data_IF_073899762909
#
_entry.id   IF_073899762909
#
_cell.length_a   1.000
_cell.length_b   1.000
_cell.length_c   1.000
_cell.angle_alpha   90.00
_cell.angle_beta   90.00
_cell.angle_gamma   90.00
#
_symmetry.space_group_name_H-M   'P 1'
#
loop_
_entity.id
_entity.type
_entity.pdbx_description
1 polymer ?
#
# COMPACT_ATOMS: atom_id res chain seq x y z
N UNK A 1 9.03 12.66 1.32
CA UNK A 1 10.40 12.50 1.57
C UNK A 1 10.50 10.75 1.96
N UNK A 2 12.01 10.80 1.01
CA UNK A 2 12.21 9.27 0.83
C UNK A 2 11.75 8.39 2.19
N UNK A 3 12.37 8.70 3.52
CA UNK A 3 12.14 7.69 4.48
C UNK A 3 10.55 7.59 4.70
N UNK A 4 10.02 8.08 4.74
CA UNK A 4 8.51 8.19 5.06
C UNK A 4 7.82 7.45 3.97
N UNK A 5 8.02 7.65 2.51
CA UNK A 5 7.49 6.54 1.31
C UNK A 5 8.34 4.90 1.77
N UNK A 6 9.46 4.50 2.65
CA UNK A 6 9.62 3.43 2.73
C UNK A 6 8.93 3.03 3.59
N UNK A 7 8.91 3.41 4.87
CA UNK A 7 8.19 3.47 5.75
C UNK A 7 6.41 3.02 5.45
N UNK A 8 6.15 3.31 4.80
CA UNK A 8 4.90 3.51 4.45
C UNK A 8 4.69 1.82 3.10
N UNK A 9 5.67 1.91 2.23
CA UNK A 9 6.12 0.78 1.77
C UNK A 9 6.53 -0.76 2.28
N UNK A 10 6.99 -0.44 3.46
CA UNK A 10 7.31 -1.57 4.49
C UNK A 10 5.66 -2.09 5.23
N UNK A 11 5.00 -1.24 5.64
CA UNK A 11 3.53 -1.46 6.43
C UNK A 11 2.97 -2.01 5.30
N UNK A 12 2.59 -1.60 4.23
CA UNK A 12 2.09 -2.57 2.92
C UNK A 12 2.65 -4.00 2.48
N UNK A 13 4.27 -4.18 2.12
CA UNK A 13 4.71 -4.90 1.93
C UNK A 13 4.90 -6.37 2.97
N UNK A 14 4.05 -6.23 4.56
CA UNK A 14 4.24 -6.80 5.15
C UNK A 14 3.27 -7.80 5.31
N UNK A 15 2.20 -7.27 4.72
CA UNK A 15 0.88 -8.32 4.19
C UNK A 15 1.02 -8.75 3.69
N UNK A 16 0.76 -10.73 4.14
CA UNK A 16 1.55 -11.80 3.42
C UNK A 16 0.55 -11.77 2.44
N UNK A 17 -0.35 -11.37 1.83
CA UNK A 17 -1.46 -11.38 0.50
C UNK A 17 -0.46 -10.47 -0.43
N UNK A 18 0.52 -9.55 -0.40
CA UNK A 18 0.70 -8.22 -1.53
C UNK A 18 1.88 -9.24 -1.78
N UNK A 19 2.29 -8.79 -3.12
CA UNK A 19 3.14 -9.66 -3.72
C UNK A 19 4.38 -8.33 -4.06
N UNK A 20 3.87 -6.98 -4.53
CA UNK A 20 3.99 -5.88 -4.73
C UNK A 20 3.56 -4.22 -4.94
N UNK A 21 3.74 -3.92 -4.83
CA UNK A 21 3.17 -2.11 -5.00
C UNK A 21 3.82 -1.35 -6.49
N UNK A 22 2.44 -1.12 -7.21
CA UNK A 22 2.77 -1.21 -8.66
C UNK A 22 2.81 -0.05 -8.62
N UNK A 23 2.40 1.01 -7.78
CA UNK A 23 2.44 2.57 -7.86
C UNK A 23 2.33 2.58 -6.88
N UNK A 24 2.65 3.98 -5.99
CA UNK A 24 2.78 4.61 -4.88
C UNK A 24 3.08 5.97 -5.13
N UNK A 25 2.31 7.01 -3.89
CA UNK A 25 2.67 8.01 -3.93
C UNK A 25 2.39 8.68 -2.83
N UNK A 26 3.27 9.18 -2.21
CA UNK A 26 2.92 10.00 -0.82
C UNK A 26 3.06 11.39 -0.88
N UNK A 27 1.84 12.40 -0.45
CA UNK A 27 1.74 13.96 -0.70
C UNK A 27 2.00 13.89 1.09
N UNK A 28 2.95 15.31 1.16
CA UNK A 28 2.60 16.08 2.48
C UNK A 28 1.83 17.43 2.16
N UNK A 29 1.20 17.09 3.39
CA UNK A 29 0.67 18.70 2.85
C UNK A 29 0.69 19.09 4.79
N UNK A 30 1.58 20.34 5.27
CA UNK A 30 1.57 20.37 6.26
C UNK A 30 2.68 19.14 7.66
N UNK A 31 1.98 18.58 8.08
CA UNK A 31 2.22 17.53 9.10
C UNK A 31 1.16 16.24 8.18
N UNK A 32 0.53 16.36 7.11
CA UNK A 32 -0.88 15.66 7.19
C UNK A 32 0.10 14.73 5.92
N UNK A 33 0.17 13.19 5.43
CA UNK A 33 0.52 12.42 4.36
C UNK A 33 -0.54 12.21 4.09
N UNK A 34 -0.73 11.89 2.78
CA UNK A 34 -1.70 11.73 2.11
C UNK A 34 -1.26 10.47 0.68
N UNK A 35 -1.89 9.38 0.86
CA UNK A 35 -1.13 7.70 0.55
C UNK A 35 -1.84 7.57 -0.58
N UNK A 36 -1.40 7.51 -1.81
CA UNK A 36 -2.09 7.06 -2.78
C UNK A 36 -1.34 6.11 -3.32
N UNK A 37 -1.76 4.05 -3.66
CA UNK A 37 -0.98 3.45 -4.18
C UNK A 37 -1.94 2.14 -4.68
N UNK A 38 -1.44 2.06 -5.59
CA UNK A 38 -2.00 0.58 -6.53
C UNK A 38 -1.24 -0.44 -6.25
N UNK A 39 -1.63 -1.40 -5.40
CA UNK A 39 -0.81 -2.74 -4.18
C UNK A 39 -1.86 -4.22 -5.63
N UNK A 40 -0.45 -4.66 -5.79
CA UNK A 40 -0.69 -6.65 -6.58
C UNK A 40 -0.79 -7.39 -5.29
N UNK A 41 -1.67 -7.94 -5.64
CA UNK A 41 -2.33 -8.66 -4.46
C UNK A 41 -1.54 -10.53 -5.12
N UNK A 42 -1.28 -11.71 -4.39
CA UNK A 42 -1.32 -12.85 -4.69
C UNK A 42 -2.39 -13.43 -5.82
N UNK A 43 -2.30 -14.33 -7.20
CA UNK A 43 -3.37 -14.58 -7.53
C UNK A 43 -4.25 -15.63 -6.84
N UNK A 44 -5.49 -15.60 -7.27
CA UNK A 44 -6.36 -16.83 -6.29
C UNK A 44 -6.81 -16.45 -5.52
N UNK A 45 -7.26 -15.18 -5.01
CA UNK A 45 -7.71 -14.57 -3.79
C UNK A 45 -9.48 -14.42 -4.27
N UNK A 46 -10.16 -14.77 -3.55
CA UNK A 46 -11.29 -13.95 -4.01
C UNK A 46 -11.90 -12.74 -3.86
N UNK A 47 -12.80 -11.79 -4.49
CA UNK A 47 -13.51 -11.07 -3.89
C UNK A 47 -12.79 -10.64 -2.72
N UNK A 48 -14.12 -11.32 -1.71
CA UNK A 48 -14.01 -11.06 -0.05
C UNK A 48 -12.72 -11.28 0.58
N UNK A 49 -11.58 -12.18 0.12
CA UNK A 49 -10.87 -11.57 0.51
C UNK A 49 -9.71 -11.01 0.26
N UNK A 50 -9.66 -10.52 -1.40
CA UNK A 50 -9.11 -9.13 -1.58
C UNK A 50 -9.43 -7.79 -0.75
N UNK A 51 -10.83 -7.96 -0.41
CA UNK A 51 -11.56 -6.66 -0.13
C UNK A 51 -11.10 -6.75 1.62
N UNK A 52 -11.08 -7.96 2.28
CA UNK A 52 -10.48 -7.99 3.35
C UNK A 52 -8.84 -7.37 3.59
N UNK A 53 -8.41 -7.31 2.77
CA UNK A 53 -7.05 -7.50 2.65
C UNK A 53 -6.70 -5.89 2.08
N UNK A 54 -7.79 -5.36 1.56
CA UNK A 54 -7.40 -4.31 1.48
C UNK A 54 -7.75 -2.60 2.57
N UNK A 55 -8.96 -3.79 3.10
CA UNK A 55 -9.46 -2.88 4.59
C UNK A 55 -8.40 -2.81 5.86
N UNK A 56 -7.49 -4.51 5.62
CA UNK A 56 -6.52 -4.22 6.45
C UNK A 56 -5.17 -3.43 6.62
N UNK A 57 -5.25 -3.02 5.52
CA UNK A 57 -3.72 -2.26 4.73
C UNK A 57 -4.66 -1.07 5.03
N UNK A 58 -5.57 -0.47 5.17
CA UNK A 58 -6.00 0.76 4.85
C UNK A 58 -5.90 1.03 6.83
N UNK A 59 -6.65 0.15 7.66
CA UNK A 59 -5.90 0.22 9.30
C UNK A 59 -4.83 0.79 9.10
N UNK A 60 -3.83 -0.70 8.79
CA UNK A 60 -2.42 -0.15 9.15
C UNK A 60 -1.88 1.13 8.70
N UNK A 61 -2.18 1.60 7.83
CA UNK A 61 -1.77 2.88 7.16
C UNK A 61 -2.30 3.80 8.10
N UNK A 62 -3.32 3.66 8.60
CA UNK A 62 -4.00 5.03 9.33
C UNK A 62 -3.33 4.72 10.53
N UNK A 63 -2.75 3.88 11.33
CA UNK A 63 -2.32 4.03 12.34
C UNK A 63 -0.98 4.34 12.33
N UNK A 64 -0.26 4.40 11.46
CA UNK A 64 1.30 5.15 10.71
C UNK A 64 1.20 7.20 11.30
N UNK A 65 1.61 7.58 11.91
CA UNK A 65 1.82 9.08 12.36
C UNK A 65 1.22 10.28 11.26
N UNK A 66 0.07 10.57 11.23
CA UNK A 66 0.23 11.76 10.23
C UNK A 66 -0.37 11.40 8.91
N UNK A 67 -0.75 9.93 8.79
CA UNK A 67 -1.60 9.50 7.61
C UNK A 67 -2.69 9.85 8.09
N UNK A 68 -3.18 10.51 6.88
CA UNK A 68 -4.54 10.80 7.00
C UNK A 68 -6.05 10.90 5.74
N UNK A 69 -5.60 10.51 4.76
CA UNK A 69 -6.53 9.88 3.78
C UNK A 69 -5.49 8.77 3.02
N UNK A 70 -6.06 7.71 2.61
CA UNK A 70 -5.62 6.36 2.19
C UNK A 70 -6.64 5.93 1.12
N UNK A 71 -5.89 6.43 0.01
CA UNK A 71 -6.34 5.55 -1.57
C UNK A 71 -5.76 4.71 -2.07
N UNK A 72 -6.32 3.16 -1.78
CA UNK A 72 -6.01 2.16 -2.30
C UNK A 72 -6.56 1.51 -3.48
N UNK A 73 -5.95 1.69 -4.66
CA UNK A 73 -6.89 0.30 -5.37
C UNK A 73 -5.22 -1.16 -5.46
N UNK A 74 -6.35 -2.07 -5.54
CA UNK A 74 -5.75 -3.20 -5.90
C UNK A 74 -5.97 -4.06 -7.12
N UNK A 75 -5.26 -5.00 -7.30
CA UNK A 75 -4.46 -5.12 -8.92
C UNK A 75 -4.39 -6.49 -8.46
N UNK A 76 -4.08 -7.48 -9.52
CA UNK A 76 -3.42 -8.98 -9.46
C UNK A 76 -2.51 -9.58 -9.27
N UNK A 77 -1.20 -9.91 -8.82
CA UNK A 77 0.22 -9.99 -9.90
C UNK A 77 0.23 -10.03 -11.26
N UNK A 78 1.08 -8.94 -11.92
CA UNK A 78 1.18 -8.80 -12.60
C UNK A 78 2.70 -9.77 -13.35
N UNK A 79 3.68 -10.46 -12.47
CA UNK A 79 4.72 -11.25 -12.71
C UNK A 79 5.97 -10.06 -12.91
N UNK A 80 5.63 -8.89 -12.50
CA UNK A 80 6.44 -7.87 -12.44
C UNK A 80 7.09 -7.36 -11.18
N UNK A 81 8.36 -7.20 -11.30
CA UNK A 81 8.42 -6.31 -9.96
C UNK A 81 8.42 -4.26 -10.61
N UNK A 82 7.51 -3.82 -9.53
CA UNK A 82 7.49 -2.71 -9.98
C UNK A 82 8.08 -1.78 -9.09
N UNK A 83 7.94 -2.24 -7.02
CA UNK A 83 8.63 -1.37 -6.53
C UNK A 83 10.20 -1.58 -6.28
N UNK A 84 10.61 -0.52 -6.16
CA UNK A 84 12.05 -0.92 -5.75
C UNK A 84 12.60 0.31 -4.61
N UNK A 85 13.24 0.11 -4.02
CA UNK A 85 13.66 1.04 -2.62
C UNK A 85 14.93 1.93 -2.97
N UNK A 86 14.79 3.38 -2.63
CA UNK A 86 15.33 3.73 -3.40
C UNK A 86 16.56 4.26 -2.37
#
# INVERSE_FOLDING_TARGET
>A
PAEVEQQIAQVILTDSCVVDINKMRVLQEGRAYHVDAIVELRKGLSLAEADDVLFSLRDELFKSANVTDVYLGIIEDDGRTNWSPQ
#
